data_IF_542318385679
#
_entry.id   IF_542318385679
#
_cell.length_a   1.000
_cell.length_b   1.000
_cell.length_c   1.000
_cell.angle_alpha   90.00
_cell.angle_beta   90.00
_cell.angle_gamma   90.00
#
_symmetry.space_group_name_H-M   'P 1'
#
loop_
_entity.id
_entity.type
_entity.pdbx_description
1 polymer ?
#
# COMPACT_ATOMS: atom_id res chain seq x y z
N UNK A 1 0.00 -11.49 15.14
CA UNK A 1 -1.71 -11.24 15.44
C UNK A 1 -2.59 -12.67 14.35
N UNK A 2 -2.49 -12.29 12.77
CA UNK A 2 -3.45 -13.28 12.15
C UNK A 2 -3.23 -15.01 12.30
N UNK A 3 -1.85 -15.02 12.35
CA UNK A 3 -1.60 -16.86 12.21
C UNK A 3 -1.50 -16.92 14.06
N UNK A 4 -1.55 -15.86 14.89
CA UNK A 4 -1.72 -16.66 16.31
C UNK A 4 -3.44 -16.45 16.30
N UNK A 5 -4.01 -15.79 15.95
CA UNK A 5 -5.59 -16.54 16.21
C UNK A 5 -6.12 -17.26 15.43
N UNK A 6 -5.59 -18.16 14.52
CA UNK A 6 -6.02 -19.38 13.96
C UNK A 6 -5.43 -20.63 14.51
N UNK A 7 -4.22 -20.32 15.34
CA UNK A 7 -3.43 -21.05 16.13
C UNK A 7 -4.49 -21.34 17.66
N UNK A 8 -4.82 -19.73 18.16
CA UNK A 8 -6.41 -19.89 18.97
C UNK A 8 -7.76 -20.11 18.54
N UNK A 9 -7.53 -20.40 17.40
CA UNK A 9 -9.03 -21.36 16.80
C UNK A 9 -9.63 -19.96 16.70
N UNK A 10 -9.58 -18.83 16.76
CA UNK A 10 -10.66 -18.04 16.51
C UNK A 10 -11.27 -18.11 15.08
N UNK A 11 -12.66 -17.70 14.90
CA UNK A 11 -12.96 -17.50 13.78
C UNK A 11 -12.41 -16.22 12.93
N UNK A 12 -12.24 -16.61 11.12
CA UNK A 12 -11.94 -15.35 11.23
C UNK A 12 -12.89 -14.34 10.81
N UNK A 13 -12.88 -12.70 10.72
CA UNK A 13 -13.84 -12.19 10.58
C UNK A 13 -14.19 -11.33 9.12
N UNK A 14 -12.90 -11.18 9.21
CA UNK A 14 -12.26 -10.36 7.45
C UNK A 14 -11.35 -10.89 6.33
N UNK A 15 -12.07 -11.05 5.06
CA UNK A 15 -10.81 -11.03 4.09
C UNK A 15 -10.04 -10.27 4.13
N UNK A 16 -8.28 -10.06 3.67
CA UNK A 16 -7.68 -9.01 3.75
C UNK A 16 -6.96 -9.45 1.95
N UNK A 17 -7.20 -8.61 1.73
CA UNK A 17 -6.47 -8.06 0.41
C UNK A 17 -5.20 -8.57 0.21
N UNK A 18 -4.02 -8.99 -0.19
CA UNK A 18 -2.80 -9.37 0.21
C UNK A 18 -1.54 -8.59 -1.01
N UNK A 19 -2.05 -8.42 -2.22
CA UNK A 19 -2.03 -8.22 -3.84
C UNK A 19 -3.33 -7.97 -4.50
N UNK A 20 -2.85 -6.91 -5.46
CA UNK A 20 -3.80 -6.64 -6.61
C UNK A 20 -3.28 -5.92 -7.40
N UNK A 21 -2.99 -6.79 -8.77
CA UNK A 21 -2.16 -5.97 -9.69
C UNK A 21 -2.73 -5.79 -11.05
N UNK A 22 -2.85 -4.79 -11.98
CA UNK A 22 -3.08 -4.83 -13.33
C UNK A 22 -2.30 -4.05 -13.86
N UNK A 23 -1.66 -5.28 -15.14
CA UNK A 23 -0.25 -4.89 -16.26
C UNK A 23 -1.00 -3.42 -16.67
N UNK A 24 0.41 -2.24 -16.81
CA UNK A 24 -0.12 -1.01 -17.42
C UNK A 24 -1.29 -0.85 -18.84
N UNK A 25 -1.15 -1.80 -19.57
CA UNK A 25 -1.95 -2.15 -20.94
C UNK A 25 -3.12 -2.57 -20.70
N UNK A 26 -3.41 -3.03 -19.29
CA UNK A 26 -4.79 -2.79 -19.20
C UNK A 26 -5.68 -2.13 -18.12
N UNK A 27 -4.53 -1.32 -17.55
CA UNK A 27 -5.06 -0.14 -16.37
C UNK A 27 -6.32 1.02 -17.29
N UNK A 28 -7.01 1.54 -16.57
CA UNK A 28 -8.12 2.18 -17.04
C UNK A 28 -9.62 1.60 -17.78
N UNK A 29 -9.14 -0.06 -17.65
CA UNK A 29 -10.52 -0.97 -18.18
C UNK A 29 -11.51 -0.78 -17.27
N UNK A 30 -11.50 -0.68 -16.38
CA UNK A 30 -12.74 -1.03 -15.24
C UNK A 30 -11.54 -2.66 -14.34
N UNK A 31 -10.67 -3.17 -14.80
CA UNK A 31 -10.35 -4.48 -13.95
C UNK A 31 -10.48 -4.21 -12.52
N UNK A 32 -10.12 -3.47 -12.07
CA UNK A 32 -9.58 -3.01 -10.46
C UNK A 32 -10.91 -3.03 -9.94
N UNK A 33 -11.64 -1.88 -10.66
CA UNK A 33 -13.09 -2.76 -9.83
C UNK A 33 -13.90 -3.84 -9.70
N UNK A 34 -13.54 -4.50 -10.92
CA UNK A 34 -13.85 -6.16 -11.20
C UNK A 34 -13.41 -7.06 -10.03
N UNK A 35 -12.43 -6.45 -9.84
CA UNK A 35 -11.27 -7.44 -9.04
C UNK A 35 -11.81 -6.87 -7.25
N UNK A 36 -12.12 -6.00 -7.35
CA UNK A 36 -12.88 -5.67 -5.80
C UNK A 36 -14.15 -6.45 -5.47
N UNK A 37 -15.13 -6.37 -6.56
CA UNK A 37 -16.15 -7.23 -6.12
C UNK A 37 -16.41 -8.71 -5.94
N UNK A 38 -15.28 -9.38 -6.72
CA UNK A 38 -14.81 -10.28 -6.81
C UNK A 38 -14.36 -10.66 -5.78
N UNK A 39 -13.46 -9.91 -5.11
CA UNK A 39 -12.83 -10.16 -3.73
C UNK A 39 -14.31 -9.75 -2.51
N UNK A 40 -14.81 -8.82 -2.83
CA UNK A 40 -15.97 -8.91 -1.93
C UNK A 40 -16.92 -10.29 -1.64
N UNK A 41 -17.33 -10.71 -2.94
CA UNK A 41 -18.28 -12.19 -3.21
C UNK A 41 -17.64 -12.99 -2.64
N UNK A 42 -16.03 -13.12 -2.70
CA UNK A 42 -15.25 -14.26 -1.83
C UNK A 42 -15.60 -14.23 -0.27
N UNK A 43 -15.64 -13.17 -0.36
CA UNK A 43 -15.81 -12.86 1.47
C UNK A 43 -17.51 -12.96 2.01
N UNK A 44 -18.08 -12.69 1.39
CA UNK A 44 -19.44 -12.92 1.33
C UNK A 44 -20.01 -14.51 1.40
N UNK A 45 -19.47 -15.03 1.25
CA UNK A 45 -19.72 -16.58 0.23
C UNK A 45 -19.13 -16.85 1.65
N UNK A 46 -18.05 -16.58 2.37
CA UNK A 46 -17.31 -17.09 3.40
C UNK A 46 -17.78 -16.62 4.46
N UNK A 47 -19.18 -15.72 4.43
CA UNK A 47 -19.45 -15.36 5.92
C UNK A 47 -18.55 -14.53 6.70
N UNK A 48 -17.87 -13.89 5.85
CA UNK A 48 -17.06 -12.55 6.53
C UNK A 48 -17.87 -11.32 6.51
N UNK A 49 -17.58 -10.53 7.28
CA UNK A 49 -18.58 -9.24 7.62
C UNK A 49 -17.51 -8.04 6.91
N UNK A 50 -16.19 -8.69 6.75
CA UNK A 50 -15.15 -7.53 6.27
C UNK A 50 -14.61 -7.84 5.08
N UNK A 51 -14.08 -6.55 4.22
CA UNK A 51 -13.03 -7.04 2.87
C UNK A 51 -11.90 -5.39 3.85
N UNK A 52 -10.67 -5.90 3.99
CA UNK A 52 -9.98 -4.88 4.44
C UNK A 52 -8.60 -5.10 3.23
N UNK A 53 -8.71 -3.81 2.54
CA UNK A 53 -7.47 -3.57 1.78
C UNK A 53 -6.52 -2.87 2.19
N UNK A 54 -4.92 -3.19 2.52
CA UNK A 54 -3.84 -2.20 2.14
C UNK A 54 -3.40 -1.66 0.59
N UNK A 55 -3.78 -0.38 0.59
CA UNK A 55 -3.51 0.10 -0.61
C UNK A 55 -2.44 0.88 -0.67
N UNK A 56 -1.69 0.22 -1.64
CA UNK A 56 -0.73 1.27 -1.81
C UNK A 56 -0.74 1.98 -2.78
N UNK A 57 -0.89 3.71 -2.27
CA UNK A 57 -1.15 4.64 -3.14
C UNK A 57 -0.42 4.81 -4.26
N UNK A 58 -1.21 4.65 -6.15
CA UNK A 58 -0.59 5.00 -6.86
C UNK A 58 -0.05 6.17 -7.38
N UNK A 59 -0.12 7.32 -6.97
CA UNK A 59 0.70 8.65 -7.24
C UNK A 59 1.42 9.07 -6.25
N UNK A 60 1.48 8.10 -4.86
CA UNK A 60 2.46 8.78 -3.74
C UNK A 60 4.20 8.97 -3.78
N UNK A 61 4.51 7.95 -5.00
CA UNK A 61 5.70 8.08 -5.42
C UNK A 61 6.03 9.24 -6.07
N UNK A 62 5.28 10.31 -6.64
CA UNK A 62 5.60 11.70 -6.93
C UNK A 62 5.73 12.58 -5.94
N UNK A 63 5.26 12.10 -4.48
CA UNK A 63 5.00 13.06 -3.19
C UNK A 63 5.92 11.94 -2.17
N UNK A 64 6.91 11.52 -2.32
CA UNK A 64 7.52 10.77 -1.34
C UNK A 64 7.92 11.34 -0.44
N UNK A 65 8.84 12.32 0.09
CA UNK A 65 8.54 13.25 1.14
C UNK A 65 7.38 13.46 2.25
N UNK A 66 6.54 13.42 0.99
CA UNK A 66 4.70 13.65 2.08
C UNK A 66 4.66 12.59 2.65
N UNK A 67 4.33 13.06 4.26
CA UNK A 67 3.78 11.22 4.58
C UNK A 67 2.99 11.05 4.62
N UNK A 68 2.57 9.92 4.78
CA UNK A 68 1.26 8.38 4.04
C UNK A 68 0.04 9.42 5.03
N UNK A 69 -0.18 9.81 6.34
CA UNK A 69 -0.85 10.43 7.05
C UNK A 69 -1.61 11.79 6.16
N UNK A 70 -1.10 12.64 5.97
CA UNK A 70 -1.13 13.60 5.42
C UNK A 70 -1.56 13.39 3.72
N UNK A 71 -1.16 12.27 3.35
CA UNK A 71 -1.40 12.22 1.61
C UNK A 71 -2.82 11.68 1.60
N UNK A 72 -3.03 10.50 2.46
CA UNK A 72 -4.63 10.44 2.35
C UNK A 72 -5.32 10.78 2.81
N UNK A 73 -4.97 12.19 3.29
CA UNK A 73 -6.16 13.33 3.32
C UNK A 73 -6.55 14.20 1.98
N UNK A 74 -5.61 13.90 1.20
CA UNK A 74 -5.70 14.54 -0.38
C UNK A 74 -6.99 15.05 -0.91
N UNK A 75 -7.45 15.86 -0.94
CA UNK A 75 -8.95 15.58 -2.27
C UNK A 75 -8.72 16.22 -3.28
N UNK A 76 -9.46 15.82 -4.51
CA UNK A 76 -9.57 17.25 -5.16
C UNK A 76 -10.70 17.91 -4.83
N UNK A 77 -10.81 18.56 -6.17
CA UNK A 77 -11.84 20.00 -6.30
C UNK A 77 -13.16 19.48 -6.00
N UNK A 78 -13.66 18.30 -6.31
CA UNK A 78 -14.71 17.78 -6.06
C UNK A 78 -14.99 16.94 -4.88
N UNK A 79 -13.97 17.15 -4.03
CA UNK A 79 -14.14 15.98 -2.91
C UNK A 79 -13.68 14.77 -2.78
N UNK A 80 -13.20 13.98 -3.98
CA UNK A 80 -12.89 12.74 -4.02
C UNK A 80 -11.49 12.55 -3.54
N UNK A 81 -11.10 11.81 -2.75
CA UNK A 81 -9.59 11.04 -2.57
C UNK A 81 -8.52 11.57 -3.86
N UNK A 82 -7.36 12.20 -3.48
CA UNK A 82 -6.54 12.60 -4.40
C UNK A 82 -6.11 11.21 -5.36
N UNK A 83 -5.36 10.23 -4.70
CA UNK A 83 -5.00 8.99 -5.29
C UNK A 83 -6.22 8.51 -6.07
N UNK A 84 -6.00 8.12 -7.45
CA UNK A 84 -6.70 7.03 -8.12
C UNK A 84 -7.20 5.76 -7.83
N UNK A 85 -6.36 5.01 -6.68
CA UNK A 85 -6.24 3.61 -6.21
C UNK A 85 -7.33 4.17 -5.17
N UNK A 86 -6.98 4.75 -4.26
CA UNK A 86 -7.81 5.30 -2.96
C UNK A 86 -9.31 5.00 -3.52
N UNK A 87 -9.26 6.45 -4.39
CA UNK A 87 -10.51 7.06 -5.15
C UNK A 87 -11.29 5.35 -5.48
N UNK A 88 -11.01 4.70 -5.89
CA UNK A 88 -11.64 3.53 -6.46
C UNK A 88 -12.29 2.71 -5.28
N UNK A 89 -11.97 2.57 -4.47
CA UNK A 89 -12.34 1.99 -3.13
C UNK A 89 -13.72 3.08 -2.43
N UNK A 90 -13.49 3.83 -2.03
CA UNK A 90 -13.85 4.86 -1.53
C UNK A 90 -15.32 5.25 -2.49
N UNK A 91 -15.28 5.28 -3.86
CA UNK A 91 -16.51 4.99 -4.71
C UNK A 91 -17.16 3.87 -4.39
N UNK A 92 -16.71 2.39 -4.32
CA UNK A 92 -17.11 1.51 -3.67
C UNK A 92 -18.05 1.05 -2.32
N UNK A 93 -17.98 2.44 -1.53
CA UNK A 93 -18.18 2.69 -0.58
C UNK A 93 -17.11 2.31 0.71
N UNK A 94 -15.75 1.70 0.26
CA UNK A 94 -14.91 1.70 1.01
C UNK A 94 -13.99 2.79 1.92
N UNK A 95 -14.10 2.48 3.28
CA UNK A 95 -13.90 3.77 4.23
C UNK A 95 -12.36 3.72 4.56
N UNK A 96 -11.45 4.82 4.17
CA UNK A 96 -10.11 4.74 4.97
C UNK A 96 -10.05 5.30 6.49
N UNK A 97 -9.77 3.85 7.20
CA UNK A 97 -9.18 3.47 8.25
C UNK A 97 -8.06 3.93 8.97
N UNK A 98 -7.02 4.15 8.21
CA UNK A 98 -5.29 4.31 9.31
C UNK A 98 -4.62 4.46 7.77
N UNK A 99 -3.83 5.67 8.35
CA UNK A 99 -2.23 5.26 7.64
C UNK A 99 -1.61 4.60 8.24
N UNK A 100 -0.58 3.45 7.73
CA UNK A 100 0.25 2.56 8.19
C UNK A 100 1.75 3.14 7.43
N UNK A 101 2.23 3.83 8.55
CA UNK A 101 3.67 4.69 7.20
C UNK A 101 5.05 2.97 7.52
N UNK A 102 4.76 2.52 8.53
CA UNK A 102 5.61 1.44 8.90
C UNK A 102 5.00 0.02 8.14
N UNK A 103 4.56 -0.19 7.17
CA UNK A 103 3.60 -1.73 6.71
C UNK A 103 4.83 -2.46 6.18
N UNK A 104 5.61 -2.04 4.95
CA UNK A 104 6.71 -3.45 5.14
C UNK A 104 8.15 -2.76 5.08
N UNK A 105 9.14 -3.91 5.79
CA UNK A 105 10.59 -3.61 5.63
C UNK A 105 11.55 -3.74 4.86
N UNK A 106 11.36 -3.19 4.30
CA UNK A 106 12.88 -3.73 3.28
C UNK A 106 14.07 -3.27 3.55
N UNK A 107 15.32 -4.13 3.58
CA UNK A 107 16.85 -3.62 4.07
C UNK A 107 17.43 -4.70 2.74
N UNK A 108 18.61 -3.83 3.14
CA UNK A 108 19.76 -4.95 1.82
C UNK A 108 20.80 -3.78 1.71
N UNK A 109 21.94 -4.03 1.39
CA UNK A 109 23.06 -3.55 1.27
C UNK A 109 23.00 -2.34 0.47
N UNK A 110 24.28 -1.07 0.50
CA UNK A 110 24.23 -0.28 -0.05
C UNK A 110 23.83 -0.89 -1.73
N UNK A 111 25.03 -1.78 -2.16
CA UNK A 111 25.01 -2.18 -3.51
C UNK A 111 23.81 -3.01 -3.95
N UNK A 112 23.02 -3.46 -3.23
CA UNK A 112 21.79 -3.91 -3.54
C UNK A 112 20.41 -2.87 -3.55
N UNK A 113 20.87 -1.84 -3.21
CA UNK A 113 19.68 -1.03 -2.82
C UNK A 113 20.32 -0.50 -4.36
N UNK A 114 21.00 0.34 -4.82
CA UNK A 114 21.91 0.61 -5.90
C UNK A 114 21.68 0.05 -7.37
N UNK A 115 21.22 -1.53 -7.31
CA UNK A 115 20.83 -2.61 -8.40
C UNK A 115 19.43 -2.44 -8.26
N UNK A 116 18.68 -2.53 -7.19
CA UNK A 116 17.40 -2.57 -7.06
C UNK A 116 16.81 -1.31 -8.02
N UNK A 117 17.47 0.01 -7.19
CA UNK A 117 16.82 1.18 -8.11
C UNK A 117 17.65 2.09 -9.11
N UNK A 118 18.28 1.08 -9.05
CA UNK A 118 19.31 1.89 -10.69
C UNK A 118 20.05 3.18 -10.23
N UNK A 119 19.70 3.79 -9.32
CA UNK A 119 20.84 5.06 -8.87
C UNK A 119 21.82 4.78 -8.05
N UNK A 120 23.14 5.67 -7.90
CA UNK A 120 24.09 5.62 -7.44
C UNK A 120 23.32 6.11 -5.82
N UNK A 121 23.82 5.60 -4.33
CA UNK A 121 24.23 6.50 -2.79
C UNK A 121 25.11 7.10 -2.58
N UNK A 122 25.75 7.91 -3.31
CA UNK A 122 27.22 8.04 -2.79
C UNK A 122 27.65 9.32 -1.20
N UNK A 123 26.04 9.12 -0.26
CA UNK A 123 26.60 9.61 0.53
C UNK A 123 25.46 8.75 1.91
N UNK A 124 25.60 9.33 3.02
CA UNK A 124 24.78 8.57 3.94
C UNK A 124 22.97 9.71 3.82
N UNK A 125 22.35 9.13 4.74
CA UNK A 125 20.93 9.69 4.91
C UNK A 125 19.84 9.25 3.57
N UNK A 126 18.81 10.47 3.85
CA UNK A 126 17.12 9.73 3.12
C UNK A 126 17.18 10.25 1.35
N UNK A 127 17.44 9.04 1.23
CA UNK A 127 17.42 9.14 -0.78
C UNK A 127 15.93 8.80 -1.08
N UNK A 128 15.42 9.73 -1.88
CA UNK A 128 13.88 9.38 -2.75
C UNK A 128 14.83 8.36 -4.24
N UNK A 129 13.86 7.51 -4.72
CA UNK A 129 14.52 6.61 -5.80
C UNK A 129 12.99 6.45 -6.40
N UNK A 130 13.16 6.35 -7.79
CA UNK A 130 12.18 5.89 -8.82
C UNK A 130 10.93 4.66 -8.31
N UNK A 131 9.73 4.97 -8.35
CA UNK A 131 8.68 4.20 -7.50
C UNK A 131 8.60 4.01 -5.71
N UNK A 132 9.74 4.59 -5.52
CA UNK A 132 9.50 4.57 -3.99
C UNK A 132 8.10 5.47 -3.25
N UNK A 133 7.59 4.81 -2.12
CA UNK A 133 6.38 5.55 -1.81
C UNK A 133 7.17 6.73 -0.28
N UNK A 134 8.51 6.23 0.07
CA UNK A 134 9.14 7.42 0.96
C UNK A 134 10.82 7.26 0.90
N UNK A 135 11.12 8.14 1.52
CA UNK A 135 12.54 7.90 1.69
C UNK A 135 13.18 6.64 1.67
N UNK A 136 14.37 6.17 1.33
CA UNK A 136 14.85 5.04 1.99
C UNK A 136 16.22 6.06 2.63
N UNK A 137 16.43 4.95 3.67
CA UNK A 137 18.21 5.65 4.75
C UNK A 137 18.99 4.76 4.18
N UNK A 138 20.08 5.57 4.01
CA UNK A 138 21.73 4.84 3.50
C UNK A 138 22.70 4.96 4.55
N UNK A 139 23.40 4.41 5.12
CA UNK A 139 24.40 3.82 6.12
C UNK A 139 25.27 3.20 5.10
N UNK A 140 26.30 4.11 4.71
CA UNK A 140 27.66 3.04 4.58
C UNK A 140 28.26 2.86 5.32
N UNK A 141 28.53 3.01 6.61
CA UNK A 141 29.07 2.28 7.86
C UNK A 141 28.95 1.18 8.19
N UNK A 142 27.90 0.94 8.12
CA UNK A 142 26.76 -0.26 8.61
C UNK A 142 26.87 -1.38 7.04
N UNK A 143 26.79 -0.51 5.92
CA UNK A 143 26.40 -1.23 4.69
C UNK A 143 25.14 -1.82 4.17
N UNK A 144 24.03 -0.44 4.68
CA UNK A 144 22.75 -0.80 4.74
C UNK A 144 21.96 -0.12 4.24
N UNK A 145 20.85 -0.07 3.47
CA UNK A 145 19.48 0.65 3.27
C UNK A 145 18.67 0.33 3.98
N UNK A 146 18.29 0.71 4.63
CA UNK A 146 16.65 0.76 5.20
C UNK A 146 15.41 1.86 4.95
N UNK A 147 14.51 1.04 4.11
CA UNK A 147 13.10 1.51 3.15
C UNK A 147 11.80 0.82 4.02
N UNK A 148 11.28 1.83 4.46
CA UNK A 148 9.43 1.58 4.94
C UNK A 148 8.64 1.64 4.01
N UNK A 149 8.07 1.14 3.41
CA UNK A 149 6.72 1.08 2.33
C UNK A 149 5.80 1.30 3.38
N UNK A 150 5.00 2.50 3.12
CA UNK A 150 3.82 3.03 3.59
C UNK A 150 2.07 2.52 2.81
N UNK A 151 1.27 1.99 3.87
CA UNK A 151 -0.05 1.90 2.90
C UNK A 151 -0.96 2.40 3.37
N UNK A 152 -2.12 2.46 2.75
CA UNK A 152 -3.67 3.08 4.01
C UNK A 152 -4.26 1.82 3.93
N UNK A 153 -4.90 1.81 4.83
CA UNK A 153 -6.13 0.49 5.07
C UNK A 153 -6.80 1.27 5.10
N UNK A 154 -7.59 0.46 4.24
CA UNK A 154 -9.26 0.74 3.38
C UNK A 154 -9.80 -0.15 4.04
N UNK A 155 -11.38 -0.32 4.52
CA UNK A 155 -12.05 -1.16 4.51
C UNK A 155 -13.75 -1.09 4.18
N UNK A 156 -14.47 -2.38 3.53
CA UNK A 156 -15.34 -2.22 2.90
C UNK A 156 -16.42 -3.36 3.95
N UNK A 157 -17.56 -3.13 3.92
CA UNK A 157 -18.22 -3.60 4.91
C UNK A 157 -19.16 -4.86 3.76
N UNK A 158 -19.25 -6.41 4.39
CA UNK A 158 -19.82 -6.87 2.97
C UNK A 158 -21.17 -7.48 3.40
#
# INVERSE_FOLDING_TARGET
>A
AGFEARAADRRPTALCALAAEIRPRFQGGGLADRMLEAMSDLGRDAGLGHLIAPVRPSLKHRYPITPIERYMTWTRDNGEPFDPWIRVHVRRGGRIVEPIPNSMHIVGTVAEWERWTGIRFPDDGAYTFPDGLAPVEIDHERDLGSYWEPNVWIVHDL
#
